data_IF_134706490679
#
_entry.id   IF_134706490679
#
_cell.length_a   1.000
_cell.length_b   1.000
_cell.length_c   1.000
_cell.angle_alpha   90.00
_cell.angle_beta   90.00
_cell.angle_gamma   90.00
#
_symmetry.space_group_name_H-M   'P 1'
#
loop_
_entity.id
_entity.type
_entity.pdbx_description
1 polymer ?
#
# COMPACT_ATOMS: atom_id res chain seq x y z
N UNK A 1 2.40 -2.74 -4.88
CA UNK A 1 2.76 -3.00 -6.40
C UNK A 1 3.32 -1.69 -7.01
N UNK A 2 4.10 -1.36 -7.25
CA UNK A 2 4.02 -0.25 -8.31
C UNK A 2 5.67 -0.43 -9.06
N UNK A 3 5.99 0.53 -10.41
CA UNK A 3 7.12 0.40 -11.43
C UNK A 3 7.34 1.30 -12.20
N UNK A 4 7.71 1.71 -13.00
CA UNK A 4 8.39 2.36 -13.97
C UNK A 4 9.24 1.58 -15.20
N UNK A 5 9.40 0.48 -15.72
CA UNK A 5 10.26 -0.54 -15.54
C UNK A 5 10.22 0.18 -17.40
N UNK A 6 10.09 0.78 -18.04
CA UNK A 6 10.41 1.03 -18.77
C UNK A 6 11.05 2.20 -19.12
N UNK A 7 11.36 2.98 -17.58
CA UNK A 7 11.89 4.59 -17.71
C UNK A 7 13.01 3.89 -16.92
N UNK A 8 12.71 2.83 -15.99
CA UNK A 8 14.52 1.86 -15.71
C UNK A 8 15.31 1.37 -16.75
N UNK A 9 14.84 0.91 -17.73
CA UNK A 9 15.06 0.27 -18.92
C UNK A 9 16.13 1.09 -20.14
N UNK A 10 15.12 2.38 -20.05
CA UNK A 10 16.21 4.02 -20.92
C UNK A 10 16.42 4.85 -20.10
N UNK A 11 16.41 4.74 -18.92
CA UNK A 11 16.87 6.32 -18.44
C UNK A 11 18.31 5.91 -18.15
N UNK A 12 19.04 5.10 -17.46
CA UNK A 12 19.96 5.28 -17.87
C UNK A 12 21.20 5.35 -18.82
N UNK A 13 20.78 4.76 -20.07
CA UNK A 13 21.04 4.47 -20.93
C UNK A 13 20.74 5.91 -22.09
N UNK A 14 19.87 6.78 -22.01
CA UNK A 14 19.70 8.32 -22.49
C UNK A 14 20.48 8.78 -21.77
N UNK A 15 20.40 9.20 -20.49
CA UNK A 15 20.88 9.23 -19.93
C UNK A 15 22.82 9.94 -19.92
N UNK A 16 23.02 8.57 -20.05
CA UNK A 16 25.14 8.51 -20.54
C UNK A 16 25.06 9.02 -22.17
N UNK A 17 24.38 8.69 -23.06
CA UNK A 17 24.33 9.05 -24.10
C UNK A 17 23.96 10.75 -24.43
N UNK A 18 23.20 11.32 -23.98
CA UNK A 18 22.64 12.70 -23.72
C UNK A 18 23.94 13.73 -24.07
N UNK A 19 23.72 14.79 -24.84
CA UNK A 19 24.53 15.57 -25.06
C UNK A 19 25.14 16.88 -23.65
N UNK A 20 26.91 16.40 -23.84
CA UNK A 20 27.60 16.62 -22.44
C UNK A 20 26.96 16.00 -21.76
N UNK A 21 26.71 14.69 -21.52
CA UNK A 21 26.29 14.31 -20.25
C UNK A 21 27.61 14.08 -19.29
N UNK A 22 27.91 14.18 -17.83
CA UNK A 22 28.63 13.97 -17.28
C UNK A 22 28.63 13.10 -15.98
N UNK A 23 27.51 11.88 -16.42
CA UNK A 23 26.60 11.17 -15.63
C UNK A 23 28.39 9.85 -15.73
N UNK A 24 28.33 9.91 -13.91
CA UNK A 24 29.57 8.89 -13.74
C UNK A 24 28.80 7.33 -13.14
N UNK A 25 27.97 7.26 -13.04
CA UNK A 25 27.01 6.13 -12.04
C UNK A 25 25.25 6.17 -11.75
N UNK A 26 25.24 5.14 -11.78
CA UNK A 26 23.61 4.83 -11.39
C UNK A 26 23.14 4.22 -10.02
N UNK A 27 22.38 4.40 -9.33
CA UNK A 27 22.17 3.99 -8.02
C UNK A 27 20.52 3.59 -7.72
N UNK A 28 20.20 3.47 -6.62
CA UNK A 28 19.38 3.16 -5.76
C UNK A 28 19.14 3.39 -4.55
N UNK A 29 18.03 4.68 -4.44
CA UNK A 29 17.99 5.31 -3.33
C UNK A 29 16.80 5.62 -2.43
N UNK A 30 16.09 4.13 -2.52
CA UNK A 30 14.70 4.16 -1.78
C UNK A 30 14.40 3.89 -0.44
N UNK A 31 13.82 4.69 0.32
CA UNK A 31 13.50 5.00 1.67
C UNK A 31 13.21 3.81 2.63
N UNK A 32 12.78 2.66 1.79
CA UNK A 32 12.38 1.62 2.27
C UNK A 32 12.82 0.75 0.87
N UNK A 33 13.01 -0.66 1.99
CA UNK A 33 13.82 -1.86 0.83
C UNK A 33 12.26 -3.06 1.23
N UNK A 34 12.36 -4.61 0.89
CA UNK A 34 12.16 -5.31 1.02
C UNK A 34 10.62 -5.75 0.00
N UNK A 35 10.41 -4.70 -1.17
CA UNK A 35 8.83 -4.47 -1.66
C UNK A 35 9.42 -4.92 -3.33
N UNK A 36 8.43 -4.89 -4.31
CA UNK A 36 9.13 -5.07 -5.39
C UNK A 36 10.41 -5.65 -6.24
N UNK A 37 10.76 -6.89 -6.09
CA UNK A 37 12.36 -6.70 -6.39
C UNK A 37 12.55 -7.44 -7.59
N UNK A 38 11.54 -7.22 -8.36
CA UNK A 38 11.80 -6.82 -10.04
C UNK A 38 12.33 -5.87 -10.47
N UNK A 39 11.77 -4.58 -9.59
CA UNK A 39 12.23 -3.43 -9.93
C UNK A 39 13.88 -2.97 -9.62
N UNK A 40 14.03 -3.82 -8.47
CA UNK A 40 15.46 -3.39 -7.93
C UNK A 40 16.73 -4.66 -8.86
N UNK A 41 15.91 -5.79 -9.03
CA UNK A 41 17.15 -6.13 -9.41
C UNK A 41 17.41 -6.04 -11.50
N UNK A 42 15.94 -5.29 -11.91
CA UNK A 42 16.17 -4.58 -13.26
C UNK A 42 17.17 -3.77 -12.57
N UNK A 43 16.62 -2.89 -12.12
CA UNK A 43 17.63 -0.80 -12.06
C UNK A 43 19.22 -1.60 -11.67
N UNK A 44 19.41 -2.80 -10.70
CA UNK A 44 21.00 -3.31 -10.81
C UNK A 44 21.43 -3.89 -11.86
N UNK A 45 20.69 -4.76 -12.97
CA UNK A 45 21.49 -5.14 -13.96
C UNK A 45 21.90 -3.75 -14.98
N UNK A 46 20.71 -3.15 -14.91
CA UNK A 46 21.25 -1.24 -15.68
C UNK A 46 22.59 -0.44 -15.55
N UNK A 47 23.64 -1.39 -14.28
CA UNK A 47 24.46 -0.39 -14.36
C UNK A 47 25.47 -1.15 -15.13
N UNK A 48 25.25 -2.23 -15.37
CA UNK A 48 25.62 -3.61 -16.52
C UNK A 48 25.86 -3.03 -18.17
N UNK A 49 24.65 -2.66 -18.32
CA UNK A 49 24.03 -2.66 -19.94
C UNK A 49 24.31 -1.40 -20.44
N UNK A 50 24.41 -1.59 -21.95
CA UNK A 50 25.10 -0.26 -22.84
C UNK A 50 24.11 0.31 -23.62
N UNK A 51 22.97 -0.54 -23.34
CA UNK A 51 22.17 -0.62 -24.53
C UNK A 51 20.42 -0.76 -24.09
N UNK A 52 19.20 -0.37 -24.44
CA UNK A 52 17.52 -0.37 -24.16
C UNK A 52 17.51 -2.02 -23.82
N UNK A 53 17.07 -2.10 -22.72
CA UNK A 53 16.54 -3.80 -22.49
C UNK A 53 14.64 -4.19 -23.25
N UNK A 54 14.74 -4.68 -23.84
CA UNK A 54 13.17 -4.93 -24.29
C UNK A 54 12.56 -5.70 -23.00
N UNK A 55 11.91 -5.32 -22.15
CA UNK A 55 11.66 -5.37 -21.15
C UNK A 55 10.67 -6.57 -20.63
N UNK A 56 9.66 -6.62 -21.78
CA UNK A 56 8.87 -8.15 -21.89
C UNK A 56 9.66 -9.45 -21.87
N UNK A 57 10.75 -9.25 -22.86
CA UNK A 57 11.51 -10.43 -22.92
C UNK A 57 12.26 -10.47 -21.96
N UNK A 58 12.85 -9.62 -21.11
CA UNK A 58 13.51 -10.06 -20.03
C UNK A 58 12.76 -10.36 -18.81
N UNK A 59 11.51 -9.81 -18.65
CA UNK A 59 10.35 -10.40 -17.88
C UNK A 59 10.21 -11.70 -17.83
N UNK A 60 10.05 -12.55 -19.28
CA UNK A 60 9.87 -14.02 -19.49
C UNK A 60 11.34 -14.85 -18.60
N UNK A 61 12.50 -14.03 -18.72
CA UNK A 61 13.48 -14.93 -18.14
C UNK A 61 13.56 -14.65 -17.14
N UNK A 62 12.98 -13.90 -15.78
CA UNK A 62 12.97 -12.93 -14.95
C UNK A 62 12.17 -14.33 -13.85
N UNK A 63 11.12 -14.38 -14.55
CA UNK A 63 10.35 -15.53 -14.27
C UNK A 63 10.56 -16.41 -14.12
N UNK A 64 11.01 -17.23 -15.02
CA UNK A 64 12.41 -18.53 -14.70
C UNK A 64 12.98 -18.70 -14.05
N UNK A 65 13.89 -17.72 -13.83
CA UNK A 65 15.02 -17.49 -12.73
C UNK A 65 14.31 -17.58 -11.13
N UNK A 66 13.48 -17.08 -11.33
CA UNK A 66 12.67 -16.15 -9.51
C UNK A 66 12.01 -17.58 -9.15
N UNK A 67 11.01 -18.27 -10.12
CA UNK A 67 10.44 -19.32 -10.22
C UNK A 67 10.91 -21.22 -10.23
N UNK A 68 11.90 -21.07 -10.59
CA UNK A 68 12.94 -21.90 -11.15
C UNK A 68 11.82 -23.14 -12.13
N UNK A 69 10.87 -22.79 -12.62
CA UNK A 69 10.08 -23.23 -13.66
C UNK A 69 9.28 -22.48 -14.34
N UNK A 70 9.48 -22.63 -15.91
CA UNK A 70 8.62 -22.09 -16.78
C UNK A 70 7.39 -22.60 -17.04
N UNK A 71 6.53 -21.23 -16.72
CA UNK A 71 5.03 -21.48 -16.79
C UNK A 71 4.39 -20.75 -17.41
N UNK A 72 3.33 -21.19 -18.17
CA UNK A 72 3.08 -20.22 -19.58
C UNK A 72 2.16 -19.00 -18.55
N UNK A 73 1.13 -19.46 -17.69
CA UNK A 73 0.54 -18.67 -17.31
C UNK A 73 1.39 -17.76 -16.82
N UNK A 74 2.23 -17.67 -15.49
CA UNK A 74 2.98 -17.09 -15.04
C UNK A 74 3.56 -15.98 -16.08
N UNK A 75 3.92 -16.51 -17.50
CA UNK A 75 4.76 -15.20 -18.21
C UNK A 75 3.31 -14.71 -18.85
N UNK A 76 2.10 -14.60 -19.37
CA UNK A 76 1.55 -13.98 -19.71
C UNK A 76 1.10 -12.88 -18.41
N UNK A 77 0.57 -13.43 -16.83
CA UNK A 77 -0.10 -13.03 -15.69
C UNK A 77 1.61 -11.65 -15.78
N UNK A 78 2.68 -11.92 -15.67
CA UNK A 78 4.31 -10.97 -15.93
C UNK A 78 3.60 -9.81 -16.71
N UNK A 79 3.25 -10.20 -18.04
CA UNK A 79 2.84 -9.41 -18.95
C UNK A 79 2.31 -8.51 -19.04
N UNK A 80 0.29 -9.31 -18.11
CA UNK A 80 0.04 -7.60 -17.94
C UNK A 80 0.48 -6.92 -16.50
N UNK A 81 0.97 -7.92 -15.66
CA UNK A 81 1.64 -7.04 -14.79
C UNK A 81 2.55 -5.90 -14.76
N UNK A 82 3.30 -5.82 -15.76
CA UNK A 82 4.09 -4.85 -16.71
C UNK A 82 3.26 -3.91 -17.44
N UNK A 83 2.32 -3.99 -18.17
CA UNK A 83 1.16 -3.43 -18.79
C UNK A 83 0.69 -2.76 -17.96
N UNK A 84 0.68 -2.81 -16.76
CA UNK A 84 -0.33 -1.96 -15.08
C UNK A 84 0.35 -1.60 -14.49
N UNK A 85 0.86 -2.00 -13.46
CA UNK A 85 1.07 -2.27 -12.13
C UNK A 85 2.73 -1.62 -12.26
N UNK A 86 3.44 -2.28 -12.98
CA UNK A 86 5.20 -2.05 -13.03
C UNK A 86 5.43 -0.86 -14.17
N UNK A 87 4.47 -0.17 -15.23
CA UNK A 87 4.40 0.65 -15.57
C UNK A 87 3.77 2.03 -15.96
N UNK A 88 3.78 2.76 -14.37
CA UNK A 88 3.28 4.07 -14.19
C UNK A 88 3.85 4.76 -15.05
N UNK A 89 3.03 5.87 -16.05
CA UNK A 89 3.65 7.15 -16.75
C UNK A 89 3.01 8.46 -16.13
N UNK A 90 2.00 8.34 -14.81
CA UNK A 90 1.60 9.76 -14.87
C UNK A 90 2.46 10.44 -14.09
N UNK A 91 3.74 10.35 -13.11
CA UNK A 91 4.28 10.92 -12.81
C UNK A 91 4.43 11.45 -11.30
N UNK A 92 2.99 10.81 -11.10
CA UNK A 92 3.27 10.44 -9.27
C UNK A 92 3.84 9.77 -8.41
N UNK A 93 4.33 10.00 -7.65
CA UNK A 93 4.98 9.39 -6.36
C UNK A 93 4.07 8.43 -5.73
N UNK A 94 3.92 7.04 -5.37
CA UNK A 94 2.83 5.89 -4.79
C UNK A 94 3.62 5.63 -3.75
N UNK A 95 2.88 6.54 -2.48
CA UNK A 95 3.23 6.18 -1.17
C UNK A 95 2.73 5.40 -0.53
N UNK A 96 1.94 4.35 -1.30
CA UNK A 96 0.95 3.33 -0.83
C UNK A 96 -0.41 3.89 -0.22
N UNK A 97 -1.75 4.45 -1.12
CA UNK A 97 -2.46 5.46 -0.42
C UNK A 97 -3.67 4.86 -0.62
N UNK A 98 -3.90 3.79 -0.43
CA UNK A 98 -4.79 2.78 -0.05
C UNK A 98 -5.67 2.74 1.61
N UNK A 99 -7.29 3.21 1.41
CA UNK A 99 -7.74 3.51 2.01
C UNK A 99 -7.10 2.27 4.03
N UNK A 100 -7.01 1.19 3.46
CA UNK A 100 -7.07 0.42 4.49
C UNK A 100 -5.64 0.80 5.58
N UNK A 101 -4.87 1.12 4.65
CA UNK A 101 -3.45 1.48 5.60
C UNK A 101 -3.79 3.42 5.55
N UNK A 102 -3.68 4.30 4.66
CA UNK A 102 -4.05 5.41 4.81
C UNK A 102 -5.26 6.25 4.81
N UNK A 103 -6.08 6.16 6.09
CA UNK A 103 -7.23 5.77 6.56
C UNK A 103 -7.80 6.99 6.48
N UNK A 104 -8.79 8.10 5.35
CA UNK A 104 -9.03 9.58 5.30
C UNK A 104 -9.64 9.83 6.41
N UNK A 105 -9.24 11.21 7.04
CA UNK A 105 -9.23 11.75 8.30
C UNK A 105 -9.68 12.52 7.86
N UNK A 106 -11.49 12.71 7.76
CA UNK A 106 -12.37 13.90 6.68
C UNK A 106 -13.57 13.46 7.60
N UNK A 107 -14.59 14.65 6.83
CA UNK A 107 -15.73 14.71 7.41
C UNK A 107 -16.93 14.13 5.94
N UNK A 108 -17.43 13.02 6.01
CA UNK A 108 -18.02 13.08 4.25
C UNK A 108 -19.24 13.88 4.17
N UNK A 109 -20.11 13.94 5.08
CA UNK A 109 -20.74 15.40 4.82
C UNK A 109 -20.51 16.68 4.20
N UNK A 110 -19.54 17.15 4.12
CA UNK A 110 -19.05 18.42 3.39
C UNK A 110 -18.90 18.06 1.74
N UNK A 111 -19.84 18.82 1.73
CA UNK A 111 -19.35 19.02 -0.27
C UNK A 111 -18.65 19.87 -0.34
N UNK A 112 -17.74 19.99 -1.04
CA UNK A 112 -16.46 20.66 -1.42
C UNK A 112 -17.03 21.96 -2.57
N UNK A 113 -17.72 21.37 -3.25
CA UNK A 113 -18.43 21.77 -4.17
C UNK A 113 -18.28 23.42 -4.46
N UNK A 114 -18.13 24.07 -3.53
CA UNK A 114 -18.26 25.45 -3.52
C UNK A 114 -17.00 26.04 -2.44
N UNK A 115 -15.88 25.95 -2.77
CA UNK A 115 -14.75 26.75 -2.66
C UNK A 115 -13.95 27.23 -3.49
N UNK A 116 -13.57 28.80 -3.70
CA UNK A 116 -12.90 28.92 -4.66
C UNK A 116 -11.51 28.77 -4.20
N UNK A 117 -10.28 28.13 -4.86
CA UNK A 117 -8.96 27.47 -4.80
C UNK A 117 -8.51 29.18 -4.20
N UNK A 118 -7.72 28.84 -2.68
CA UNK A 118 -7.13 29.78 -2.25
C UNK A 118 -6.82 29.22 -0.89
N UNK A 119 -5.48 29.10 -0.74
CA UNK A 119 -4.34 29.30 0.43
C UNK A 119 -4.31 28.57 1.30
N UNK A 120 -3.38 27.83 1.64
CA UNK A 120 -2.44 28.06 2.53
C UNK A 120 -1.37 26.56 3.14
N UNK A 121 -0.82 26.75 2.35
CA UNK A 121 0.61 26.30 2.45
C UNK A 121 1.85 26.50 1.67
N UNK A 122 1.99 27.34 1.52
CA UNK A 122 3.21 28.70 0.95
C UNK A 122 3.85 29.54 1.50
N UNK A 123 5.12 28.96 2.20
CA UNK A 123 6.44 29.20 2.42
C UNK A 123 7.24 28.73 1.92
N UNK A 124 7.78 28.92 1.42
CA UNK A 124 9.35 28.89 0.66
C UNK A 124 9.67 30.07 -0.41
N UNK A 125 10.70 30.22 -0.33
CA UNK A 125 11.41 31.55 -0.36
C UNK A 125 11.80 31.55 -1.92
N UNK A 126 11.29 32.33 -2.66
CA UNK A 126 12.25 32.33 -3.93
C UNK A 126 13.40 32.54 -4.03
N UNK A 127 14.17 31.18 -4.90
CA UNK A 127 15.10 31.40 -5.62
C UNK A 127 15.22 31.04 -7.03
N UNK A 128 15.46 31.80 -7.76
CA UNK A 128 15.44 31.60 -9.39
C UNK A 128 16.39 30.70 -9.66
N UNK A 129 16.19 29.37 -10.11
CA UNK A 129 16.48 28.74 -11.14
C UNK A 129 15.62 27.32 -11.81
N UNK A 130 15.88 27.50 -13.29
CA UNK A 130 15.30 26.69 -14.00
C UNK A 130 15.46 24.99 -13.43
N UNK A 131 14.47 24.80 -13.10
CA UNK A 131 14.80 22.98 -13.10
C UNK A 131 13.07 22.84 -13.25
N UNK A 132 13.20 21.69 -13.89
CA UNK A 132 11.78 21.00 -14.58
C UNK A 132 11.39 19.98 -13.21
N UNK A 133 10.47 21.11 -12.71
CA UNK A 133 9.51 20.45 -11.42
C UNK A 133 8.59 19.64 -11.80
N UNK A 134 8.11 18.31 -11.58
CA UNK A 134 6.89 17.84 -11.79
C UNK A 134 5.52 18.63 -11.43
N UNK A 135 4.66 18.73 -12.39
CA UNK A 135 3.82 19.47 -12.06
C UNK A 135 2.62 18.31 -11.61
N UNK A 136 2.27 19.06 -10.34
CA UNK A 136 0.85 18.44 -10.01
C UNK A 136 -0.22 18.30 -10.73
N UNK A 137 -0.52 17.85 -11.55
CA UNK A 137 -2.43 18.10 -11.85
C UNK A 137 -2.89 17.27 -10.77
N UNK A 138 -3.51 18.15 -9.53
CA UNK A 138 -4.71 18.00 -9.31
C UNK A 138 -5.95 17.86 -10.00
N UNK A 139 -6.41 16.78 -10.21
CA UNK A 139 -7.98 16.50 -10.21
C UNK A 139 -8.64 17.10 -9.02
N UNK A 140 -9.85 17.72 -9.12
CA UNK A 140 -10.91 18.55 -8.35
C UNK A 140 -11.85 16.66 -8.54
N UNK A 141 -11.59 16.48 -7.21
CA UNK A 141 -12.59 15.31 -6.56
C UNK A 141 -13.13 15.60 -5.39
N UNK A 142 -14.22 15.97 -5.04
CA UNK A 142 -15.31 16.47 -3.91
C UNK A 142 -15.09 14.96 -2.73
N UNK A 143 -14.35 13.85 -2.92
CA UNK A 143 -13.78 12.28 -2.74
C UNK A 143 -12.59 12.32 -2.51
N UNK A 144 -11.59 11.70 -1.35
CA UNK A 144 -10.62 11.28 -1.23
C UNK A 144 -10.07 10.21 -2.61
N UNK A 145 -9.43 9.81 -3.25
CA UNK A 145 -8.59 9.33 -4.25
C UNK A 145 -7.43 8.50 -3.89
N UNK A 146 -7.53 7.28 -3.66
CA UNK A 146 -6.55 6.23 -3.61
C UNK A 146 -6.02 6.73 -4.93
N UNK A 147 -4.29 6.43 -5.18
CA UNK A 147 -3.67 6.30 -6.52
C UNK A 147 -3.86 5.02 -7.36
N UNK A 148 -4.34 5.18 -8.56
CA UNK A 148 -4.22 4.31 -9.51
C UNK A 148 -4.68 4.42 -10.77
N UNK A 149 -3.53 4.01 -11.80
CA UNK A 149 -3.20 4.65 -12.67
C UNK A 149 -3.32 3.51 -13.96
N UNK A 150 -3.70 2.00 -13.31
CA UNK A 150 -4.20 0.61 -14.11
C UNK A 150 -5.58 0.28 -13.86
N UNK A 151 -5.71 -0.50 -15.17
CA UNK A 151 -7.27 -1.22 -14.86
C UNK A 151 -7.19 -2.46 -13.63
N UNK A 152 -7.92 -1.89 -12.53
CA UNK A 152 -8.00 -3.24 -11.78
C UNK A 152 -8.49 -4.53 -12.17
N UNK A 153 -9.52 -4.94 -13.57
CA UNK A 153 -9.78 -5.74 -13.93
C UNK A 153 -8.57 -6.79 -14.81
N UNK A 154 -7.67 -5.62 -15.05
CA UNK A 154 -6.51 -6.80 -16.20
C UNK A 154 -5.42 -6.93 -14.96
N UNK A 155 -5.16 -6.72 -13.62
CA UNK A 155 -4.71 -7.24 -12.58
C UNK A 155 -5.36 -8.30 -12.32
N UNK A 156 -6.81 -8.39 -11.79
CA UNK A 156 -7.69 -8.93 -11.49
C UNK A 156 -7.49 -10.66 -12.55
N UNK A 157 -7.19 -10.85 -13.73
CA UNK A 157 -6.58 -11.04 -14.60
C UNK A 157 -5.35 -12.27 -14.01
N UNK A 158 -4.18 -11.19 -14.07
CA UNK A 158 -3.24 -11.54 -13.36
C UNK A 158 -3.60 -12.80 -12.45
N UNK A 159 -3.91 -12.31 -11.53
CA UNK A 159 -4.16 -12.77 -10.27
C UNK A 159 -4.56 -14.40 -10.95
N UNK A 160 -5.55 -14.49 -11.42
CA UNK A 160 -6.30 -15.82 -12.15
C UNK A 160 -5.26 -16.60 -12.86
N UNK A 161 -4.34 -15.99 -13.43
CA UNK A 161 -3.29 -16.70 -13.91
C UNK A 161 -2.51 -17.27 -13.22
N UNK A 162 -2.02 -16.35 -12.09
CA UNK A 162 -0.97 -16.79 -10.97
C UNK A 162 -1.84 -18.27 -10.55
N UNK A 163 -2.41 -17.76 -9.52
CA UNK A 163 -3.61 -19.02 -8.89
C UNK A 163 -3.76 -20.07 -9.84
N UNK A 164 -3.91 -20.40 -10.99
CA UNK A 164 -3.84 -21.28 -12.08
C UNK A 164 -2.92 -22.12 -12.09
N UNK A 165 -1.36 -21.23 -12.19
CA UNK A 165 -0.05 -21.88 -12.32
C UNK A 165 -0.07 -22.49 -10.56
N UNK A 166 -0.53 -22.47 -9.89
CA UNK A 166 -0.55 -22.42 -8.19
C UNK A 166 0.29 -23.78 -7.83
N UNK A 167 -0.33 -24.98 -8.65
CA UNK A 167 0.11 -26.74 -8.10
C UNK A 167 1.72 -26.90 -8.98
N UNK A 168 1.72 -25.90 -10.03
CA UNK A 168 2.88 -25.79 -10.78
C UNK A 168 4.40 -25.22 -10.27
N UNK A 169 4.00 -24.13 -8.99
CA UNK A 169 5.14 -23.17 -8.44
C UNK A 169 4.70 -23.42 -7.00
N UNK A 170 3.68 -24.25 -6.21
CA UNK A 170 3.72 -23.98 -4.59
C UNK A 170 4.61 -24.30 -3.71
N UNK A 171 6.12 -25.10 -4.21
CA UNK A 171 6.95 -24.93 -3.83
C UNK A 171 8.12 -24.00 -3.60
N UNK A 172 7.97 -22.73 -4.72
CA UNK A 172 8.67 -21.77 -5.12
C UNK A 172 8.40 -20.86 -3.82
N UNK A 173 9.14 -20.19 -2.78
CA UNK A 173 9.18 -19.10 -2.11
C UNK A 173 8.77 -18.36 -2.42
N UNK A 174 9.91 -17.29 -3.74
CA UNK A 174 9.42 -16.65 -4.59
C UNK A 174 7.91 -16.46 -4.78
N UNK A 175 7.31 -17.36 -5.70
CA UNK A 175 6.29 -17.73 -6.29
C UNK A 175 5.04 -17.49 -4.77
N UNK A 176 5.07 -17.92 -3.50
CA UNK A 176 4.44 -17.69 -2.63
C UNK A 176 4.22 -16.28 -2.48
N UNK A 177 5.47 -15.84 -2.15
CA UNK A 177 5.55 -14.51 -1.89
C UNK A 177 4.72 -12.96 -2.66
N UNK A 178 5.23 -13.59 -4.08
CA UNK A 178 4.18 -13.00 -5.70
C UNK A 178 2.79 -13.12 -5.54
N UNK A 179 2.71 -14.61 -4.98
CA UNK A 179 0.91 -14.61 -5.25
C UNK A 179 0.57 -13.90 -3.81
N UNK A 180 0.96 -13.91 -2.74
CA UNK A 180 0.47 -13.37 -1.63
C UNK A 180 0.21 -11.41 -2.33
N UNK A 181 1.71 -10.75 -2.76
CA UNK A 181 1.80 -9.57 -2.69
C UNK A 181 0.44 -9.50 -3.46
N UNK A 182 0.80 -10.09 -4.84
CA UNK A 182 -0.30 -9.64 -5.93
C UNK A 182 -1.82 -10.12 -5.33
N UNK A 183 -2.34 -11.08 -4.65
CA UNK A 183 -3.66 -11.11 -3.93
C UNK A 183 -3.77 -9.70 -3.10
N UNK A 184 -2.70 -9.32 -2.25
CA UNK A 184 -3.38 -8.26 -1.38
C UNK A 184 -3.04 -6.84 -2.11
N UNK A 185 -2.74 -6.97 -3.45
CA UNK A 185 -2.55 -5.66 -4.26
C UNK A 185 -4.44 -5.78 -4.54
N UNK A 186 -4.80 -6.96 -5.32
CA UNK A 186 -6.37 -6.63 -5.55
C UNK A 186 -7.18 -6.49 -4.75
N UNK A 187 -6.85 -6.98 -3.79
CA UNK A 187 -8.12 -6.86 -2.43
C UNK A 187 -7.61 -5.67 -1.91
N UNK A 188 -6.70 -4.81 -1.83
CA UNK A 188 -6.64 -3.50 -1.33
C UNK A 188 -7.08 -2.55 -2.29
N UNK A 189 -7.04 -2.66 -3.63
CA UNK A 189 -8.09 -1.87 -4.26
C UNK A 189 -9.33 -1.83 -4.51
N UNK A 190 -9.84 -3.20 -4.27
CA UNK A 190 -11.14 -3.91 -4.13
C UNK A 190 -11.82 -3.17 -3.34
N UNK A 191 -10.88 -2.85 -2.10
CA UNK A 191 -11.31 -2.38 -0.41
C UNK A 191 -11.52 -0.78 -0.57
N UNK A 192 -10.75 0.04 -1.44
CA UNK A 192 -10.28 1.49 -1.81
C UNK A 192 -12.19 1.55 -3.01
N UNK A 193 -12.38 0.63 -2.96
CA UNK A 193 -13.96 0.72 -4.22
C UNK A 193 -15.17 0.70 -2.79
N UNK A 194 -14.62 -0.22 -1.93
CA UNK A 194 -15.91 -0.58 -0.75
C UNK A 194 -15.68 0.59 0.00
N UNK A 195 -14.77 1.36 0.36
CA UNK A 195 -14.85 2.43 1.22
C UNK A 195 -15.21 3.64 0.32
N UNK A 196 -15.37 3.72 -1.07
CA UNK A 196 -16.38 5.34 -1.94
C UNK A 196 -17.36 4.73 -1.76
N UNK A 197 -18.18 3.46 -1.91
CA UNK A 197 -19.63 3.08 -1.74
C UNK A 197 -20.02 3.39 -0.52
N UNK A 198 -19.06 2.83 0.39
CA UNK A 198 -20.01 2.97 1.95
C UNK A 198 -19.99 4.62 2.17
N UNK A 199 -18.96 5.76 1.64
CA UNK A 199 -19.65 7.15 1.39
C UNK A 199 -20.27 7.51 0.93
N UNK A 200 -20.69 6.88 0.05
CA UNK A 200 -21.81 7.32 -0.99
C UNK A 200 -23.09 7.09 -0.72
N UNK A 201 -23.04 5.49 0.20
CA UNK A 201 -24.41 4.99 1.12
C UNK A 201 -24.35 6.34 1.84
N UNK A 202 -23.81 6.74 2.93
CA UNK A 202 -23.72 7.61 4.13
C UNK A 202 -24.21 9.23 3.38
N UNK A 203 -23.68 9.55 2.33
CA UNK A 203 -24.17 10.86 1.83
C UNK A 203 -25.60 11.02 1.39
N UNK A 204 -26.10 9.66 1.10
CA UNK A 204 -27.29 9.40 0.62
C UNK A 204 -28.41 8.80 1.73
N UNK A 205 -27.95 9.05 2.66
CA UNK A 205 -28.13 8.42 4.44
C UNK A 205 -29.22 6.93 3.92
N UNK A 206 -28.51 6.30 3.35
CA UNK A 206 -28.82 4.55 3.08
C UNK A 206 -27.88 4.32 4.19
N UNK A 207 -28.65 3.93 5.04
CA UNK A 207 -28.33 3.34 6.56
C UNK A 207 -28.29 1.70 6.03
N UNK A 208 -29.51 1.36 5.27
CA UNK A 208 -28.66 -0.58 4.60
C UNK A 208 -27.69 -0.71 4.05
N UNK A 209 -27.06 0.35 3.02
CA UNK A 209 -26.32 0.09 1.95
C UNK A 209 -25.18 0.39 2.63
N UNK A 210 -24.88 1.37 3.59
CA UNK A 210 -23.70 2.00 4.79
C UNK A 210 -23.07 0.67 5.41
N UNK A 211 -24.44 -0.04 5.77
CA UNK A 211 -24.21 -1.27 6.85
C UNK A 211 -23.50 -2.23 6.18
N UNK A 212 -23.87 -2.58 4.63
CA UNK A 212 -23.58 -3.49 4.03
C UNK A 212 -21.93 -3.27 3.17
N UNK A 213 -22.04 -2.20 3.19
CA UNK A 213 -20.73 -1.67 2.68
C UNK A 213 -19.15 -1.30 4.04
N UNK A 214 -19.61 -1.05 4.71
CA UNK A 214 -18.64 -0.77 6.02
C UNK A 214 -18.28 -2.40 6.80
N UNK A 215 -18.83 -3.18 6.68
CA UNK A 215 -19.06 -4.67 6.57
C UNK A 215 -18.10 -5.37 5.83
N UNK A 216 -18.28 -5.09 4.96
CA UNK A 216 -17.75 -5.98 3.56
C UNK A 216 -15.82 -4.73 3.61
N UNK A 217 -15.51 -3.91 3.87
CA UNK A 217 -14.58 -3.45 4.44
C UNK A 217 -13.47 -3.82 5.08
N UNK A 218 -14.21 -3.89 6.21
CA UNK A 218 -13.81 -4.49 7.96
C UNK A 218 -13.29 -5.72 7.58
N UNK A 219 -14.29 -6.62 6.73
CA UNK A 219 -14.09 -8.07 6.79
C UNK A 219 -12.63 -8.07 5.91
N UNK A 220 -12.93 -7.47 4.74
CA UNK A 220 -11.63 -6.62 3.83
C UNK A 220 -9.88 -6.83 4.44
N UNK A 221 -10.30 -5.84 5.15
CA UNK A 221 -8.94 -6.14 6.30
C UNK A 221 -8.32 -7.40 6.93
N UNK A 222 -9.42 -8.01 7.56
CA UNK A 222 -9.40 -8.98 8.38
C UNK A 222 -8.81 -10.74 7.28
N UNK A 223 -9.63 -10.70 6.56
CA UNK A 223 -9.01 -11.34 5.42
C UNK A 223 -7.82 -11.07 4.59
N UNK A 224 -7.63 -10.28 4.47
CA UNK A 224 -6.20 -9.48 4.39
C UNK A 224 -4.98 -10.22 5.35
N UNK A 225 -5.38 -9.76 6.27
CA UNK A 225 -4.51 -10.02 7.52
C UNK A 225 -3.96 -11.42 7.62
N UNK A 226 -5.01 -12.43 7.22
CA UNK A 226 -4.93 -14.03 6.98
C UNK A 226 -4.26 -14.16 5.79
N UNK A 227 -4.85 -13.52 4.72
CA UNK A 227 -3.78 -13.72 3.37
C UNK A 227 -2.02 -13.37 3.95
N UNK A 228 -1.77 -12.31 4.60
CA UNK A 228 -0.49 -11.43 4.90
C UNK A 228 -0.21 -12.35 5.97
N UNK A 229 -0.34 -13.52 6.98
CA UNK A 229 0.04 -14.24 7.82
C UNK A 229 0.28 -15.63 7.28
N UNK A 230 -0.21 -15.61 5.94
CA UNK A 230 0.70 -17.06 5.17
C UNK A 230 2.16 -16.57 4.60
N UNK A 231 2.98 -15.79 4.59
CA UNK A 231 4.34 -15.75 4.44
C UNK A 231 5.22 -14.77 4.94
N UNK A 232 6.02 -15.17 5.63
CA UNK A 232 7.20 -14.63 6.78
C UNK A 232 7.55 -13.26 6.41
N UNK A 233 7.40 -12.64 5.06
CA UNK A 233 8.20 -11.45 4.87
C UNK A 233 6.63 -10.14 5.08
N UNK A 234 5.61 -10.79 5.55
CA UNK A 234 4.68 -9.44 5.83
C UNK A 234 4.10 -9.53 7.15
N UNK A 235 4.50 -10.32 8.47
CA UNK A 235 4.64 -9.95 9.62
C UNK A 235 4.65 -8.80 10.09
N UNK A 236 4.26 -8.79 10.94
CA UNK A 236 4.75 -7.00 11.93
C UNK A 236 5.68 -7.76 13.10
N UNK A 237 5.41 -9.23 13.54
CA UNK A 237 6.40 -9.77 14.86
C UNK A 237 7.88 -9.91 14.36
N UNK A 238 8.06 -9.72 12.89
CA UNK A 238 9.20 -10.15 12.38
C UNK A 238 10.43 -9.20 13.38
N UNK A 239 9.64 -7.91 12.47
CA UNK A 239 9.73 -6.36 12.74
C UNK A 239 9.90 -6.16 14.14
N UNK A 240 8.90 -6.03 14.92
CA UNK A 240 9.10 -5.71 16.02
C UNK A 240 10.56 -6.75 17.16
N UNK A 241 10.47 -7.93 16.97
CA UNK A 241 11.32 -8.72 17.54
C UNK A 241 12.75 -7.98 16.56
N UNK A 242 12.76 -7.72 15.69
CA UNK A 242 14.30 -7.49 15.12
C UNK A 242 14.66 -6.39 16.11
N UNK A 243 13.77 -5.49 16.25
CA UNK A 243 14.07 -4.09 16.98
C UNK A 243 14.30 -4.60 18.07
N UNK A 244 13.87 -5.44 19.05
CA UNK A 244 13.65 -5.67 20.23
C UNK A 244 15.23 -6.60 20.62
N UNK A 245 15.78 -7.28 19.63
CA UNK A 245 16.75 -7.73 19.74
C UNK A 245 18.05 -7.25 19.32
N UNK A 246 17.90 -5.89 19.35
CA UNK A 246 19.28 -4.77 19.05
C UNK A 246 19.25 -3.97 20.53
N UNK A 247 18.59 -4.47 22.12
CA UNK A 247 18.80 -4.22 22.88
C UNK A 247 19.29 -4.71 24.22
N UNK A 248 19.77 -3.97 25.46
CA UNK A 248 21.04 -4.85 26.50
C UNK A 248 20.16 -5.05 27.15
N UNK A 249 19.10 -3.99 27.59
CA UNK A 249 18.29 -4.01 28.75
C UNK A 249 16.82 -4.34 28.54
N UNK A 250 15.86 -4.34 29.80
CA UNK A 250 14.67 -4.23 29.21
C UNK A 250 13.86 -2.84 28.96
N UNK A 251 14.58 -1.79 29.54
CA UNK A 251 14.28 -0.36 29.07
C UNK A 251 14.16 -0.42 27.85
N UNK A 252 15.37 -0.38 27.26
CA UNK A 252 15.83 -0.07 25.31
C UNK A 252 14.99 -1.06 25.19
N UNK A 253 15.07 -2.03 25.17
CA UNK A 253 13.59 -3.10 24.62
C UNK A 253 12.40 -2.81 24.43
N UNK A 254 11.99 -2.26 25.57
CA UNK A 254 10.46 -1.55 25.97
C UNK A 254 10.78 -0.28 24.56
N UNK A 255 11.70 0.59 24.62
CA UNK A 255 11.96 1.57 24.12
C UNK A 255 12.23 1.42 22.45
N UNK A 256 12.78 0.24 22.32
CA UNK A 256 12.69 -0.30 20.70
C UNK A 256 11.91 -0.61 20.11
N UNK A 257 10.99 -1.08 20.67
CA UNK A 257 9.54 -1.78 20.50
C UNK A 257 8.63 -0.43 20.19
N UNK A 258 8.77 0.37 21.55
CA UNK A 258 7.91 1.37 21.06
C UNK A 258 8.34 2.34 19.37
N UNK A 259 9.65 2.05 19.48
CA UNK A 259 10.01 3.00 18.08
C UNK A 259 9.52 2.52 17.16
N UNK A 260 10.16 1.14 16.44
CA UNK A 260 9.49 -0.07 15.45
C UNK A 260 8.20 0.60 15.34
N UNK A 261 6.70 0.22 16.43
CA UNK A 261 5.58 0.45 16.27
C UNK A 261 5.65 2.00 15.88
N UNK A 262 5.72 2.87 16.57
CA UNK A 262 5.88 4.58 15.89
C UNK A 262 5.86 4.60 14.67
N UNK A 263 7.57 3.99 14.25
CA UNK A 263 7.80 4.35 12.80
C UNK A 263 6.77 3.99 11.67
N UNK A 264 6.34 2.62 11.91
CA UNK A 264 5.08 2.05 10.77
C UNK A 264 3.79 2.90 11.14
N UNK A 265 3.36 3.77 11.70
CA UNK A 265 2.24 4.25 12.13
C UNK A 265 2.01 5.38 12.57
N UNK A 266 1.90 6.29 13.52
CA UNK A 266 1.58 7.51 14.07
C UNK A 266 3.06 8.78 13.86
N UNK A 267 4.04 8.26 13.81
CA UNK A 267 5.05 8.52 13.63
C UNK A 267 5.61 9.92 15.27
N UNK A 268 6.32 10.93 15.63
CA UNK A 268 5.92 11.32 16.86
C UNK A 268 5.03 12.81 16.60
N UNK A 269 4.68 13.21 17.28
CA UNK A 269 4.12 14.55 17.63
C UNK A 269 2.58 14.78 17.68
N UNK A 270 2.08 14.04 18.00
CA UNK A 270 0.51 14.18 18.42
C UNK A 270 -0.21 14.69 19.09
N UNK A 271 -1.32 15.72 19.42
CA UNK A 271 -2.10 16.33 19.77
C UNK A 271 -3.33 15.45 20.01
N UNK A 272 -4.13 15.71 21.66
CA UNK A 272 -4.95 15.25 21.57
C UNK A 272 -5.85 14.71 20.33
N UNK A 273 -6.32 16.06 19.14
CA UNK A 273 -7.09 16.04 18.57
C UNK A 273 -6.26 16.36 17.26
N UNK A 274 -5.02 16.73 16.84
CA UNK A 274 -4.98 16.05 15.94
C UNK A 274 -3.67 15.32 15.88
N UNK A 275 -3.59 14.17 14.78
CA UNK A 275 -2.69 13.33 14.12
C UNK A 275 -1.28 14.08 14.17
N UNK A 276 -0.34 13.22 13.67
CA UNK A 276 1.30 13.20 13.31
C UNK A 276 1.02 14.02 11.90
N UNK A 277 1.89 15.13 11.01
CA UNK A 277 1.71 14.98 9.99
C UNK A 277 2.44 13.96 8.67
N UNK A 278 3.02 13.23 9.61
CA UNK A 278 3.90 11.99 9.12
C UNK A 278 2.74 10.72 9.82
N UNK A 279 1.81 10.66 10.17
CA UNK A 279 0.76 9.75 10.36
C UNK A 279 0.63 8.81 9.13
N UNK A 280 0.76 7.46 9.11
CA UNK A 280 0.83 6.36 8.09
C UNK A 280 1.62 6.64 6.97
N UNK A 281 2.77 7.87 7.31
CA UNK A 281 3.60 7.93 6.06
C UNK A 281 4.66 6.75 5.11
N UNK A 282 5.22 5.59 6.47
CA UNK A 282 5.90 4.31 6.36
C UNK A 282 4.50 3.41 6.82
N UNK A 283 3.33 3.70 6.45
CA UNK A 283 2.13 2.52 6.43
C UNK A 283 3.03 1.26 5.96
N UNK A 284 2.05 -0.03 6.43
CA UNK A 284 2.74 -1.76 5.67
C UNK A 284 1.32 -2.29 6.11
N UNK A 285 1.28 -3.11 4.51
CA UNK A 285 0.19 -4.26 4.82
C UNK A 285 1.53 -5.34 5.86
N UNK A 286 0.76 -5.42 6.70
CA UNK A 286 1.77 -6.68 7.85
C UNK A 286 0.79 -7.24 8.42
N UNK A 287 0.34 -8.73 8.46
CA UNK A 287 -0.45 -9.45 9.43
C UNK A 287 -0.13 -8.78 11.08
N UNK A 288 -1.52 -8.82 11.56
CA UNK A 288 -1.11 -8.50 13.18
C UNK A 288 -1.30 -6.97 13.05
N UNK A 289 -1.08 -5.95 11.97
CA UNK A 289 -0.76 -5.11 11.89
C UNK A 289 -2.64 -4.08 11.66
N UNK A 290 -2.78 -4.81 10.01
CA UNK A 290 -3.96 -4.64 10.01
C UNK A 290 -4.75 -4.92 11.02
N UNK A 291 -4.95 -5.85 11.19
CA UNK A 291 -6.30 -6.23 12.17
C UNK A 291 -5.94 -5.36 14.09
N UNK A 292 -4.95 -5.46 14.13
CA UNK A 292 -4.39 -4.71 15.53
C UNK A 292 -4.56 -3.20 15.33
N UNK A 293 -4.32 -2.72 14.46
CA UNK A 293 -4.32 -1.42 14.26
C UNK A 293 -5.07 -0.32 13.22
N UNK A 294 -5.00 -1.57 12.47
CA UNK A 294 -5.85 -0.31 11.18
C UNK A 294 -7.36 -0.51 11.13
N UNK A 295 -8.07 -1.93 11.76
CA UNK A 295 -8.93 -2.29 11.97
C UNK A 295 -10.02 -1.26 12.75
N UNK A 296 -9.22 -1.15 13.85
CA UNK A 296 -10.25 -0.48 14.99
C UNK A 296 -10.49 1.12 14.64
N UNK A 297 -9.35 1.54 14.15
CA UNK A 297 -9.51 2.80 13.26
C UNK A 297 -10.80 3.11 12.30
N UNK A 298 -10.64 2.16 11.60
CA UNK A 298 -11.68 1.76 10.20
C UNK A 298 -13.19 1.69 11.10
N UNK A 299 -12.84 0.51 12.02
CA UNK A 299 -14.56 0.26 12.61
C UNK A 299 -14.72 1.69 13.54
N UNK A 300 -14.30 2.21 14.25
CA UNK A 300 -14.52 3.48 14.56
C UNK A 300 -15.26 4.66 13.93
N UNK A 301 -14.08 5.07 12.64
CA UNK A 301 -15.35 6.04 11.66
C UNK A 301 -16.44 5.04 11.25
N UNK A 302 -16.80 4.03 10.85
CA UNK A 302 -17.98 3.77 10.39
C UNK A 302 -18.97 3.83 11.13
N UNK A 303 -18.54 3.28 12.89
CA UNK A 303 -19.67 3.63 14.29
C UNK A 303 -19.98 5.11 14.24
N UNK A 304 -19.27 6.10 14.01
CA UNK A 304 -19.73 7.51 14.09
C UNK A 304 -20.50 7.93 12.80
N UNK A 305 -20.50 7.25 11.67
CA UNK A 305 -21.11 7.32 10.72
C UNK A 305 -22.36 7.21 10.75
N UNK A 306 -22.79 5.82 11.38
CA UNK A 306 -24.19 5.26 11.91
C UNK A 306 -24.88 6.02 12.61
N UNK A 307 -23.95 6.23 14.13
CA UNK A 307 -24.04 7.30 14.71
C UNK A 307 -25.19 8.68 14.16
N UNK A 308 -24.38 8.95 13.48
CA UNK A 308 -24.86 10.14 12.60
C UNK A 308 -26.06 10.27 11.76
N UNK A 309 -26.20 9.20 11.06
CA UNK A 309 -27.95 8.47 10.59
C UNK A 309 -28.70 8.19 11.30
N UNK A 310 -28.44 7.35 12.87
CA UNK A 310 -29.34 7.17 13.40
C UNK A 310 -29.90 8.05 14.28
N UNK A 311 -29.17 8.85 14.95
CA UNK A 311 -29.34 10.36 15.24
C UNK A 311 -30.05 11.93 14.84
N UNK A 312 -30.00 11.40 13.76
CA UNK A 312 -29.88 12.61 12.93
C UNK A 312 -29.47 13.90 13.41
N UNK A 313 -27.62 13.60 13.35
CA UNK A 313 -26.84 14.73 13.75
C UNK A 313 -25.59 14.69 12.88
N UNK A 314 -24.90 15.72 13.29
CA UNK A 314 -23.32 15.95 12.24
C UNK A 314 -22.42 15.00 13.02
N UNK A 315 -21.89 14.42 11.63
CA UNK A 315 -20.46 13.59 12.07
C UNK A 315 -19.62 14.34 13.62
N UNK A 316 -19.19 13.39 13.96
CA UNK A 316 -18.44 14.18 15.06
C UNK A 316 -16.98 13.80 15.05
N UNK A 317 -16.38 14.71 14.03
CA UNK A 317 -15.04 14.58 13.73
C UNK A 317 -13.92 14.92 14.59
N UNK A 318 -14.02 15.58 15.57
CA UNK A 318 -13.32 15.86 16.81
C UNK A 318 -13.29 14.88 17.76
N UNK A 319 -14.84 14.11 18.00
CA UNK A 319 -14.83 13.15 18.95
C UNK A 319 -14.24 11.66 18.25
N UNK A 320 -14.58 11.61 17.38
CA UNK A 320 -13.55 10.29 16.42
C UNK A 320 -12.17 10.70 16.34
N UNK A 321 -12.07 11.59 16.38
CA UNK A 321 -10.59 12.23 16.13
C UNK A 321 -9.89 11.79 17.55
N UNK A 322 -10.32 12.25 18.59
CA UNK A 322 -9.82 11.85 20.23
C UNK A 322 -9.78 10.65 20.09
N UNK A 323 -10.44 10.15 19.92
CA UNK A 323 -10.59 8.54 19.73
C UNK A 323 -9.96 7.97 19.77
N UNK A 324 -9.89 7.56 18.16
CA UNK A 324 -8.78 7.02 17.00
C UNK A 324 -7.19 7.69 17.50
N UNK A 325 -7.10 8.40 17.92
CA UNK A 325 -5.74 9.23 18.02
C UNK A 325 -5.32 8.62 19.73
N UNK A 326 -5.68 8.87 20.01
CA UNK A 326 -5.71 7.78 22.17
C UNK A 326 -5.51 6.81 21.59
N UNK A 327 -6.55 5.68 20.84
CA UNK A 327 -6.05 4.11 20.40
C UNK A 327 -4.66 4.24 19.94
N UNK A 328 -4.47 5.10 19.02
CA UNK A 328 -3.08 4.85 18.63
C UNK A 328 -1.89 4.79 19.04
N UNK A 329 -1.85 6.03 20.09
CA UNK A 329 -0.84 5.98 21.21
C UNK A 329 -0.91 5.05 21.93
N UNK A 330 -1.83 4.54 22.54
CA UNK A 330 -1.74 3.46 23.61
C UNK A 330 -1.31 1.94 22.51
N UNK A 331 -1.75 1.63 21.52
CA UNK A 331 -1.18 0.60 20.60
C UNK A 331 0.37 0.54 20.57
N UNK A 332 0.75 2.03 20.40
CA UNK A 332 2.08 2.06 20.19
C UNK A 332 2.96 1.78 21.47
N UNK A 333 2.44 2.40 22.55
CA UNK A 333 2.93 2.16 24.05
C UNK A 333 2.49 0.52 24.61
N UNK A 334 2.23 -0.35 23.19
CA UNK A 334 1.49 -1.73 23.86
C UNK A 334 2.58 -2.83 23.88
N UNK A 335 2.54 -3.64 24.37
CA UNK A 335 3.86 -4.70 24.18
C UNK A 335 2.97 -6.38 23.82
N UNK A 336 1.55 -6.27 23.11
CA UNK A 336 1.10 -7.38 22.49
C UNK A 336 2.35 -8.10 21.61
N UNK A 337 2.38 -9.37 21.98
CA UNK A 337 3.05 -10.36 21.10
C UNK A 337 2.59 -10.71 19.73
N UNK A 338 3.22 -10.62 18.68
CA UNK A 338 2.95 -11.01 17.53
C UNK A 338 3.46 -12.18 16.88
N UNK A 339 2.99 -13.19 15.35
CA UNK A 339 3.84 -14.14 15.02
C UNK A 339 4.97 -13.93 14.27
N UNK A 340 6.22 -14.63 14.39
CA UNK A 340 7.31 -14.58 13.68
C UNK A 340 7.44 -15.08 12.43
N UNK A 341 6.26 -16.08 12.28
CA UNK A 341 6.48 -17.46 11.58
C UNK A 341 4.80 -17.24 10.68
N UNK A 342 5.40 -17.41 9.22
CA UNK A 342 3.66 -18.06 8.51
C UNK A 342 3.12 -18.97 9.24
N UNK A 343 1.93 -18.62 8.94
CA UNK A 343 0.42 -19.51 9.19
C UNK A 343 -0.32 -19.90 8.16
N UNK A 344 -0.92 -20.90 7.90
CA UNK A 344 -1.85 -21.26 7.04
C UNK A 344 -1.12 -21.70 5.47
N UNK A 345 -2.04 -21.99 4.65
CA UNK A 345 -1.42 -22.52 3.15
C UNK A 345 -1.80 -21.17 2.15
N UNK A 346 -0.60 -20.52 1.98
CA UNK A 346 -0.70 -19.10 1.08
C UNK A 346 -2.00 -19.95 -0.22
N UNK A 347 -1.69 -20.80 -0.88
CA UNK A 347 -2.37 -20.79 -2.15
C UNK A 347 -3.77 -21.14 -2.03
N UNK A 348 -4.63 -21.86 -0.98
CA UNK A 348 -5.82 -22.27 -0.45
C UNK A 348 -6.39 -21.40 0.27
N UNK A 349 -5.92 -20.19 0.77
CA UNK A 349 -5.95 -18.73 1.06
C UNK A 349 -6.26 -17.96 0.19
N UNK A 350 -5.37 -17.46 -0.70
CA UNK A 350 -5.64 -17.07 -1.80
C UNK A 350 -6.63 -16.96 -2.47
N UNK A 351 -6.62 -18.48 -3.14
CA UNK A 351 -7.77 -19.37 -3.62
C UNK A 351 -9.22 -18.95 -3.40
N UNK A 352 -9.28 -19.51 -2.16
CA UNK A 352 -10.68 -18.55 -0.67
C UNK A 352 -10.74 -17.15 -1.40
N UNK A 353 -10.09 -16.67 -0.91
CA UNK A 353 -10.11 -14.95 -0.94
C UNK A 353 -10.71 -14.00 -2.53
N UNK A 354 -10.24 -15.26 -3.60
CA UNK A 354 -10.20 -14.74 -5.03
C UNK A 354 -11.87 -15.56 -5.42
N UNK A 355 -12.15 -16.43 -5.13
CA UNK A 355 -13.44 -16.85 -5.57
C UNK A 355 -14.81 -16.14 -4.15
N UNK A 356 -14.13 -15.44 -2.94
CA UNK A 356 -15.43 -14.68 -2.52
C UNK A 356 -15.35 -13.63 -2.40
N UNK A 357 -14.63 -13.02 -3.68
CA UNK A 357 -14.64 -11.32 -3.53
C UNK A 357 -14.48 -11.13 -5.17
N UNK A 358 -13.99 -11.97 -6.18
CA UNK A 358 -13.72 -11.76 -7.51
C UNK A 358 -14.41 -12.81 -8.55
N UNK A 359 -14.58 -14.34 -8.26
CA UNK A 359 -15.40 -14.90 -9.15
C UNK A 359 -16.82 -14.80 -9.65
#
# INVERSE_FOLDING_TARGET
MYGTLDAISSGPVDARISKNSTMVGVGMCMEGIEQNPVVYEFMSEMAFRKEKVPVLEWLKTYTHRRYGKSVQQIKEAWAILYHTVYNCTDGIADHNIDFIVKFPDWDPSINFGSRPSKLNSMHTFRSRTRSRRFSFQERSSDLPQAHLWYSTHEVVNALKLFLAAGNDLAGSLTYRYDLVDLTRQVLSKLANQVYLDAINAFRRKDVKALNIHSQKFIQLIKDIDVLLASDDNFLLGTWLESAKLLAENPSEMRQYEWNARTQVTMWFDTAPTNQSKLHDYANKFWSGLLEGYYLPRASSYFSYLFKSLEKNESFKLVEWRKQWISFSNKWQAGLELYPVKAQGNFLTIAKALFDKYLS
#
